data_IF_562321337171
#
_entry.id   IF_562321337171
#
_cell.length_a   1.000
_cell.length_b   1.000
_cell.length_c   1.000
_cell.angle_alpha   90.00
_cell.angle_beta   90.00
_cell.angle_gamma   90.00
#
_symmetry.space_group_name_H-M   'P 1'
#
loop_
_entity.id
_entity.type
_entity.pdbx_description
1 polymer ?
#
# COMPACT_ATOMS: atom_id res chain seq x y z
N UNK A 1 20.48 32.75 38.93
CA UNK A 1 20.22 32.78 37.34
C UNK A 1 21.72 32.35 36.78
N UNK A 2 21.48 31.45 36.52
CA UNK A 2 22.89 30.52 35.61
C UNK A 2 22.03 29.58 34.19
N UNK A 3 22.57 30.27 33.15
CA UNK A 3 22.30 29.80 31.76
C UNK A 3 22.83 28.67 31.77
N UNK A 4 22.44 27.28 31.21
CA UNK A 4 23.05 26.44 30.81
C UNK A 4 23.22 26.39 29.43
N UNK A 5 25.04 26.28 28.62
CA UNK A 5 24.43 26.38 27.26
C UNK A 5 24.31 25.20 26.56
N UNK A 6 23.17 25.22 26.08
CA UNK A 6 22.62 23.91 25.12
C UNK A 6 24.21 24.00 23.77
N UNK A 7 24.89 22.86 24.40
CA UNK A 7 25.96 22.16 23.30
C UNK A 7 24.66 22.18 21.68
N UNK A 8 25.26 22.64 20.62
CA UNK A 8 24.45 22.37 19.36
C UNK A 8 25.17 21.23 18.76
N UNK A 9 24.52 20.36 19.13
CA UNK A 9 25.09 19.03 18.49
C UNK A 9 24.70 19.23 16.86
N UNK A 10 25.75 18.72 15.83
CA UNK A 10 24.95 18.43 14.40
C UNK A 10 24.02 17.50 14.53
N UNK A 11 23.16 17.62 13.71
CA UNK A 11 22.04 17.01 13.33
C UNK A 11 22.66 15.70 12.85
N UNK A 12 22.41 14.46 13.35
CA UNK A 12 22.84 12.68 12.84
C UNK A 12 22.20 13.34 11.47
N UNK A 13 23.54 13.50 10.40
CA UNK A 13 23.19 13.20 9.14
C UNK A 13 22.21 12.14 8.64
N UNK A 14 20.78 12.37 8.49
CA UNK A 14 20.27 10.91 8.14
C UNK A 14 20.31 10.30 6.88
N UNK A 15 21.37 9.19 7.62
CA UNK A 15 21.73 8.25 6.25
C UNK A 15 20.48 7.28 6.31
N UNK A 16 19.70 7.81 5.95
CA UNK A 16 18.48 7.03 4.75
C UNK A 16 19.02 6.33 4.11
N UNK A 17 19.44 5.14 4.24
CA UNK A 17 19.73 4.29 3.06
C UNK A 17 18.73 3.91 2.14
N UNK A 18 18.05 4.46 1.01
CA UNK A 18 17.23 4.09 0.21
C UNK A 18 17.66 3.06 -0.43
N UNK A 19 17.23 1.75 0.57
CA UNK A 19 17.24 0.56 -0.67
C UNK A 19 16.57 0.78 -2.24
N UNK A 20 17.32 -0.14 -2.68
CA UNK A 20 16.61 -0.24 -4.32
C UNK A 20 15.15 -0.81 -4.25
N UNK A 21 13.99 -0.16 -4.88
CA UNK A 21 12.81 -0.86 -4.86
C UNK A 21 12.65 -2.59 -5.34
N UNK A 22 12.19 -3.11 -4.13
CA UNK A 22 11.86 -4.93 -4.38
C UNK A 22 10.73 -4.92 -4.73
N UNK A 23 9.94 -4.05 -5.01
CA UNK A 23 8.62 -4.52 -5.35
C UNK A 23 8.22 -4.46 -7.15
N UNK A 24 7.78 -6.19 -6.85
CA UNK A 24 7.69 -6.60 -8.32
C UNK A 24 5.91 -6.34 -8.71
N UNK A 25 5.50 -7.02 -9.88
CA UNK A 25 4.19 -6.60 -10.46
C UNK A 25 3.55 -8.43 -10.10
N UNK A 26 4.68 -9.27 -9.76
CA UNK A 26 3.86 -10.99 -9.50
C UNK A 26 3.12 -10.81 -8.35
N UNK A 27 3.11 -11.84 -7.52
CA UNK A 27 2.02 -12.23 -6.72
C UNK A 27 0.72 -12.64 -6.74
N UNK A 28 0.29 -12.64 -8.16
CA UNK A 28 -1.55 -12.88 -8.62
C UNK A 28 -1.44 -14.55 -8.34
N UNK A 29 -1.58 -14.97 -7.56
CA UNK A 29 -2.46 -16.56 -7.73
C UNK A 29 -3.63 -17.25 -8.87
N UNK A 30 -4.92 -15.96 -8.72
CA UNK A 30 -5.47 -16.38 -9.62
C UNK A 30 -7.14 -15.44 -9.54
N UNK A 31 -7.69 -14.86 -10.70
CA UNK A 31 -8.46 -14.07 -10.74
C UNK A 31 -9.87 -14.67 -11.24
N UNK A 32 -11.18 -14.25 -10.58
CA UNK A 32 -12.32 -14.36 -11.02
C UNK A 32 -13.29 -13.22 -10.88
N UNK A 33 -13.77 -13.39 -12.20
CA UNK A 33 -14.62 -12.20 -13.06
C UNK A 33 -13.72 -10.83 -13.19
N UNK A 34 -12.83 -11.11 -13.88
CA UNK A 34 -11.74 -9.69 -13.86
C UNK A 34 -12.56 -8.36 -14.11
N UNK A 35 -13.55 -7.66 -13.77
CA UNK A 35 -14.24 -6.67 -13.71
C UNK A 35 -13.64 -6.10 -12.76
N UNK A 36 -12.30 -5.65 -13.06
CA UNK A 36 -11.79 -4.49 -11.96
C UNK A 36 -10.39 -3.75 -12.73
N UNK A 37 -10.44 -2.59 -12.35
CA UNK A 37 -9.04 -2.03 -12.80
C UNK A 37 -8.13 -1.49 -11.53
N UNK A 38 -7.05 -1.88 -12.35
CA UNK A 38 -5.87 -1.70 -10.93
C UNK A 38 -5.03 -0.40 -11.84
N UNK A 39 -4.98 0.71 -11.01
CA UNK A 39 -4.47 1.59 -11.09
C UNK A 39 -3.13 1.74 -10.16
N UNK A 40 -2.38 2.04 -11.05
CA UNK A 40 -0.32 2.31 -9.75
C UNK A 40 0.13 3.53 -10.49
N UNK A 41 0.47 4.47 -9.34
CA UNK A 41 0.66 5.62 -9.59
C UNK A 41 2.10 5.86 -8.59
N UNK A 42 3.21 6.64 -8.87
CA UNK A 42 4.29 7.39 -8.66
C UNK A 42 3.69 7.87 -7.01
N UNK A 43 4.71 7.41 -5.89
CA UNK A 43 4.55 7.87 -4.84
C UNK A 43 5.01 9.52 -5.13
N UNK A 44 4.60 10.85 -4.40
CA UNK A 44 5.17 11.58 -3.65
C UNK A 44 6.15 11.95 -3.58
N UNK A 45 7.11 12.90 -4.13
CA UNK A 45 8.52 12.93 -4.05
C UNK A 45 8.95 13.32 -2.67
N UNK A 46 8.16 13.74 -1.79
CA UNK A 46 8.52 13.44 -0.05
C UNK A 46 7.71 12.45 0.70
N UNK A 47 7.51 11.10 -0.08
CA UNK A 47 6.71 10.54 0.34
C UNK A 47 8.16 8.94 -0.28
N UNK A 48 8.57 9.09 -1.05
CA UNK A 48 9.29 8.10 -2.26
C UNK A 48 10.05 7.26 -1.15
N UNK A 49 10.69 7.75 -0.12
CA UNK A 49 11.48 6.81 0.91
C UNK A 49 10.91 6.49 1.93
N UNK A 50 9.20 5.86 1.77
CA UNK A 50 8.35 5.19 2.58
C UNK A 50 7.47 4.55 2.25
N UNK A 51 6.97 5.00 0.72
CA UNK A 51 5.81 4.29 -0.46
C UNK A 51 6.71 3.83 -1.55
N UNK A 52 6.68 2.49 -1.48
CA UNK A 52 6.89 1.81 -2.42
C UNK A 52 5.93 1.27 -3.39
N UNK A 53 4.69 1.36 -2.99
CA UNK A 53 3.87 1.16 -4.02
C UNK A 53 2.69 2.06 -3.43
N UNK A 54 1.74 2.69 -4.71
CA UNK A 54 0.91 3.73 -4.60
C UNK A 54 -0.29 3.02 -5.93
N UNK A 55 -1.39 2.80 -5.32
CA UNK A 55 -2.47 2.33 -6.59
C UNK A 55 -3.79 2.58 -5.91
N UNK A 56 -4.78 2.01 -6.98
CA UNK A 56 -6.17 2.11 -6.89
C UNK A 56 -6.82 1.20 -7.51
N UNK A 57 -7.49 0.34 -6.85
CA UNK A 57 -8.10 -0.96 -7.33
C UNK A 57 -10.07 0.03 -7.11
N UNK A 58 -10.52 -0.18 -8.71
CA UNK A 58 -11.64 0.15 -8.89
C UNK A 58 -12.80 -1.31 -9.20
N UNK A 59 -13.84 -1.84 -9.09
CA UNK A 59 -14.84 -2.92 -9.83
C UNK A 59 -16.57 -1.78 -9.75
N UNK A 60 -16.87 -2.13 -10.49
CA UNK A 60 -18.26 -2.15 -10.57
C UNK A 60 -18.83 -3.13 -11.75
N UNK A 61 -19.48 -4.57 -10.71
CA UNK A 61 -20.46 -5.18 -11.42
C UNK A 61 -21.66 -5.43 -10.93
N UNK A 62 -22.70 -6.46 -11.95
CA UNK A 62 -23.99 -6.06 -11.91
C UNK A 62 -24.49 -6.76 -10.35
N UNK A 63 -25.53 -6.35 -10.22
CA UNK A 63 -25.92 -7.01 -9.16
C UNK A 63 -26.19 -8.90 -9.25
N UNK A 64 -25.88 -9.63 -7.94
CA UNK A 64 -25.86 -11.00 -8.08
C UNK A 64 -24.44 -11.43 -8.51
N UNK A 65 -23.57 -10.63 -9.30
CA UNK A 65 -21.93 -11.25 -9.35
C UNK A 65 -21.30 -10.54 -8.69
N UNK A 66 -19.79 -12.11 -7.95
CA UNK A 66 -19.04 -11.72 -7.37
C UNK A 66 -17.98 -11.76 -8.09
N UNK A 67 -16.76 -11.40 -8.08
CA UNK A 67 -15.43 -11.31 -8.59
C UNK A 67 -14.49 -11.83 -7.03
N UNK A 68 -13.27 -12.53 -7.37
CA UNK A 68 -12.33 -12.56 -6.21
C UNK A 68 -11.02 -12.40 -7.01
N UNK A 69 -9.84 -11.93 -6.23
CA UNK A 69 -8.59 -12.17 -6.19
C UNK A 69 -7.80 -12.60 -5.35
N UNK A 70 -7.15 -13.60 -5.44
CA UNK A 70 -6.02 -14.43 -4.84
C UNK A 70 -4.54 -13.93 -4.92
N UNK A 71 -3.65 -13.53 -4.59
CA UNK A 71 -2.81 -13.29 -3.97
C UNK A 71 -1.55 -13.49 -3.16
N UNK A 72 -0.30 -14.08 -3.27
CA UNK A 72 0.96 -13.61 -2.45
C UNK A 72 1.25 -12.15 -2.23
N UNK A 73 0.57 -11.36 -0.90
CA UNK A 73 1.35 -10.13 -0.63
C UNK A 73 2.32 -10.05 -0.71
N UNK A 74 3.42 -8.76 -1.43
CA UNK A 74 4.61 -8.08 -1.08
C UNK A 74 4.86 -8.03 0.49
N UNK A 75 6.18 -8.07 0.86
CA UNK A 75 6.20 -8.24 2.44
C UNK A 75 6.40 -6.94 2.90
N UNK A 76 5.19 -5.89 2.82
CA UNK A 76 5.29 -4.37 3.32
C UNK A 76 4.13 -4.37 4.61
N UNK A 77 4.34 -3.36 5.13
CA UNK A 77 2.47 -2.57 5.71
C UNK A 77 1.89 -1.85 4.75
N UNK A 78 0.90 -2.01 4.70
CA UNK A 78 -0.37 -1.45 3.51
C UNK A 78 -0.95 -0.47 4.43
N UNK A 79 -1.18 0.75 3.78
CA UNK A 79 -1.89 1.88 4.40
C UNK A 79 -3.33 1.97 3.54
N UNK A 80 -4.48 1.75 3.82
CA UNK A 80 -5.45 1.60 3.05
C UNK A 80 -6.60 2.01 3.10
N UNK A 81 -7.46 2.67 2.42
CA UNK A 81 -9.00 3.07 2.70
C UNK A 81 -10.20 2.56 1.67
N UNK A 82 -10.77 1.59 1.91
CA UNK A 82 -11.77 0.94 1.07
C UNK A 82 -13.32 1.56 1.27
N UNK A 83 -14.04 2.76 1.28
CA UNK A 83 -15.18 3.34 1.76
C UNK A 83 -15.31 3.42 3.20
N UNK A 84 -13.99 3.64 4.20
CA UNK A 84 -14.45 3.96 5.53
C UNK A 84 -13.17 4.41 6.07
N UNK A 85 -12.91 4.32 7.01
CA UNK A 85 -11.76 5.17 7.54
C UNK A 85 -10.45 4.24 6.72
N UNK A 86 -9.31 4.91 7.05
CA UNK A 86 -8.41 4.60 6.66
C UNK A 86 -7.46 3.17 7.64
N UNK A 87 -7.07 2.07 7.21
CA UNK A 87 -6.85 1.12 7.76
C UNK A 87 -5.19 0.49 7.58
N UNK A 88 -4.88 -0.23 8.17
CA UNK A 88 -3.23 -0.38 8.70
C UNK A 88 -3.28 -2.46 8.41
N UNK A 89 -2.63 -3.34 7.20
CA UNK A 89 -2.52 -3.90 7.16
C UNK A 89 -0.93 -3.79 8.06
N UNK A 90 -0.68 -5.45 8.56
CA UNK A 90 0.55 -5.92 8.52
C UNK A 90 1.39 -6.32 7.55
N UNK A 91 2.66 -6.81 7.79
CA UNK A 91 3.09 -7.17 6.66
C UNK A 91 2.27 -8.84 6.82
N UNK A 92 2.24 -9.22 4.99
CA UNK A 92 1.51 -10.04 4.97
C UNK A 92 2.30 -11.61 4.70
N UNK A 93 1.97 -12.95 5.48
CA UNK A 93 2.45 -13.97 4.88
C UNK A 93 2.19 -15.20 4.53
N UNK A 94 0.93 -14.95 4.14
CA UNK A 94 -0.18 -15.70 3.48
C UNK A 94 -0.57 -15.58 2.56
N UNK A 95 -1.05 -16.95 1.15
CA UNK A 95 -2.16 -15.92 0.48
C UNK A 95 -3.12 -15.38 0.62
N UNK A 96 -3.61 -14.32 0.11
CA UNK A 96 -4.73 -13.31 0.91
C UNK A 96 -5.99 -13.82 -0.58
N UNK A 97 -7.22 -13.78 -0.07
CA UNK A 97 -7.89 -13.60 -1.33
C UNK A 97 -9.41 -12.45 -1.14
N UNK A 98 -9.34 -11.64 -1.79
CA UNK A 98 -10.10 -10.31 -1.55
C UNK A 98 -11.33 -10.52 -2.57
N UNK A 99 -12.65 -10.58 -1.94
CA UNK A 99 -13.67 -10.72 -2.73
C UNK A 99 -14.35 -9.39 -2.98
N UNK A 100 -15.27 -9.17 -4.08
CA UNK A 100 -15.50 -7.93 -4.15
C UNK A 100 -17.23 -8.05 -5.07
N UNK A 101 -18.00 -7.19 -4.89
CA UNK A 101 -19.55 -7.10 -5.63
C UNK A 101 -20.24 -5.71 -5.57
N UNK A 102 -21.11 -5.64 -6.38
CA UNK A 102 -21.50 -4.71 -6.71
C UNK A 102 -19.92 -3.20 -7.00
N UNK A 103 -20.16 -2.01 -6.76
CA UNK A 103 -19.39 -1.08 -7.29
C UNK A 103 -18.56 -0.88 -5.81
N UNK A 104 -17.53 -0.40 -6.09
CA UNK A 104 -16.11 -0.08 -5.32
C UNK A 104 -14.60 0.02 -5.47
N UNK A 105 -14.41 0.53 -4.34
CA UNK A 105 -12.79 0.45 -4.53
C UNK A 105 -12.00 0.54 -3.24
N UNK A 106 -10.68 0.25 -4.01
CA UNK A 106 -9.59 0.79 -2.53
C UNK A 106 -8.28 1.37 -3.02
N UNK A 107 -8.25 1.78 -2.29
CA UNK A 107 -6.75 3.03 -2.11
C UNK A 107 -6.10 2.81 -1.35
N UNK A 108 -4.46 2.58 -1.68
CA UNK A 108 -3.47 2.50 -0.78
C UNK A 108 -1.91 2.70 -2.09
#
# INVERSE_FOLDING_TARGET
MVHAALVDRPPLGKTRHRPAPTASRHGLLGVRARDFDLDRAPASPDLAGLVERHWLVRWDLPDGREGSVSLIPHPCVNLFAAGGPVAVAGVGDKVFTYRYSGRGHVFG
#
